data_IF_466013732334
#
_entry.id   IF_466013732334
#
_cell.length_a   1.000
_cell.length_b   1.000
_cell.length_c   1.000
_cell.angle_alpha   90.00
_cell.angle_beta   90.00
_cell.angle_gamma   90.00
#
_symmetry.space_group_name_H-M   'P 1'
#
loop_
_entity.id
_entity.type
_entity.pdbx_description
1 polymer ?
#
# COMPACT_ATOMS: atom_id res chain seq x y z
N UNK A 1 -9.68 27.77 4.98
CA UNK A 1 -8.73 27.51 4.77
C UNK A 1 -8.51 25.74 4.92
N UNK A 2 -8.33 25.68 6.20
CA UNK A 2 -7.85 24.39 6.85
C UNK A 2 -8.72 23.41 6.41
N UNK A 3 -10.34 23.80 6.12
CA UNK A 3 -10.99 21.87 5.73
C UNK A 3 -10.49 21.74 4.20
N UNK A 4 -10.40 23.18 3.44
CA UNK A 4 -9.82 22.66 1.79
C UNK A 4 -8.39 21.57 2.03
N UNK A 5 -7.26 21.88 3.18
CA UNK A 5 -6.26 20.93 3.10
C UNK A 5 -6.84 19.90 3.56
N UNK A 6 -7.61 19.61 4.61
CA UNK A 6 -8.37 18.72 5.08
C UNK A 6 -8.70 17.49 4.13
N UNK A 7 -9.65 18.21 3.22
CA UNK A 7 -9.76 17.36 2.39
C UNK A 7 -8.78 17.12 0.99
N UNK A 8 -8.10 17.82 0.42
CA UNK A 8 -7.00 17.59 -0.05
C UNK A 8 -5.80 16.62 0.15
N UNK A 9 -5.76 16.33 0.84
CA UNK A 9 -4.73 15.78 1.90
C UNK A 9 -5.31 13.97 1.90
N UNK A 10 -6.78 13.92 2.33
CA UNK A 10 -7.59 12.49 2.57
C UNK A 10 -7.52 12.19 1.35
N UNK A 11 -7.04 12.58 0.29
CA UNK A 11 -6.77 12.26 -1.12
C UNK A 11 -5.97 12.15 -1.94
N UNK A 12 -5.25 13.28 -1.21
CA UNK A 12 -3.00 12.70 -1.49
C UNK A 12 -2.60 11.71 -1.23
N UNK A 13 -3.63 10.78 -0.45
CA UNK A 13 -3.15 9.12 -0.43
C UNK A 13 -4.30 8.87 -1.15
N UNK A 14 -4.94 9.28 -2.29
CA UNK A 14 -6.03 8.65 -3.17
C UNK A 14 -6.11 9.28 -4.30
N UNK A 15 -4.49 9.06 -4.67
CA UNK A 15 -4.28 9.77 -5.95
C UNK A 15 -5.64 9.18 -7.13
N UNK A 16 -6.12 10.57 -7.68
CA UNK A 16 -6.87 10.38 -8.80
C UNK A 16 -6.72 11.13 -9.98
N UNK A 17 -7.40 10.76 -11.55
CA UNK A 17 -7.95 11.19 -11.98
C UNK A 17 -7.59 11.23 -13.12
N UNK A 18 -8.41 10.89 -14.68
CA UNK A 18 -7.90 11.25 -15.82
C UNK A 18 -9.14 12.48 -16.09
N UNK A 19 -8.10 12.90 -16.94
CA UNK A 19 -8.93 14.04 -17.99
C UNK A 19 -10.31 13.50 -18.98
N UNK A 20 -11.78 14.55 -18.52
CA UNK A 20 -12.54 14.01 -19.40
C UNK A 20 -11.75 14.20 -21.20
N UNK A 21 -11.81 13.16 -22.13
CA UNK A 21 -12.03 13.32 -23.45
C UNK A 21 -13.20 13.62 -23.74
N UNK A 22 -13.63 14.64 -24.82
CA UNK A 22 -14.49 14.95 -25.29
C UNK A 22 -14.97 13.80 -26.00
N UNK A 23 -16.05 13.68 -26.60
CA UNK A 23 -17.09 12.35 -27.29
C UNK A 23 -17.06 12.93 -28.27
N UNK A 24 -16.13 11.93 -29.50
CA UNK A 24 -16.53 12.21 -30.73
C UNK A 24 -18.07 11.46 -31.42
N UNK A 25 -18.85 12.01 -31.65
CA UNK A 25 -19.64 11.37 -32.11
C UNK A 25 -19.89 10.84 -33.18
N UNK A 26 -19.52 9.45 -33.57
CA UNK A 26 -20.40 8.36 -34.34
C UNK A 26 -21.49 7.84 -34.32
N UNK A 27 -22.43 8.03 -34.56
CA UNK A 27 -23.26 7.15 -34.53
C UNK A 27 -23.02 5.98 -35.59
N UNK A 28 -23.36 4.55 -35.18
CA UNK A 28 -23.42 3.67 -36.02
C UNK A 28 -24.35 2.67 -35.00
N UNK A 29 -25.48 2.33 -35.22
CA UNK A 29 -26.64 1.08 -35.17
C UNK A 29 -25.82 -0.08 -35.72
N UNK A 30 -25.56 -1.23 -35.17
CA UNK A 30 -25.73 -2.24 -34.91
C UNK A 30 -26.05 -3.14 -34.16
N UNK A 31 -27.84 -3.55 -34.38
CA UNK A 31 -28.14 -4.54 -33.33
C UNK A 31 -27.17 -6.06 -33.20
N UNK A 32 -25.80 -6.11 -32.15
CA UNK A 32 -26.33 -7.54 -32.46
C UNK A 32 -26.34 -8.13 -30.82
N UNK A 33 -26.80 -9.54 -30.73
CA UNK A 33 -26.98 -10.42 -29.62
C UNK A 33 -25.72 -10.24 -28.64
N UNK A 34 -26.70 -10.29 -27.23
CA UNK A 34 -26.19 -10.31 -25.93
C UNK A 34 -25.39 -11.66 -26.02
N UNK A 35 -24.50 -11.39 -26.19
CA UNK A 35 -23.27 -13.08 -25.71
C UNK A 35 -23.25 -12.55 -24.26
N UNK A 36 -24.07 -13.36 -23.34
CA UNK A 36 -23.67 -13.55 -21.72
C UNK A 36 -21.92 -14.06 -21.75
N UNK A 37 -21.44 -12.51 -22.12
CA UNK A 37 -20.07 -12.59 -21.28
C UNK A 37 -19.40 -13.12 -20.24
N UNK A 38 -19.09 -14.41 -20.01
CA UNK A 38 -18.45 -14.81 -18.79
C UNK A 38 -17.81 -13.95 -17.92
N UNK A 39 -18.29 -13.05 -17.16
CA UNK A 39 -17.67 -12.31 -16.42
C UNK A 39 -16.77 -13.26 -15.61
N UNK A 40 -15.62 -13.31 -15.99
CA UNK A 40 -13.94 -13.62 -15.56
C UNK A 40 -13.71 -13.15 -14.27
N UNK A 41 -14.10 -13.94 -13.30
CA UNK A 41 -13.93 -13.28 -11.57
C UNK A 41 -12.76 -13.74 -11.25
N UNK A 42 -12.12 -12.81 -10.58
CA UNK A 42 -10.87 -13.47 -9.85
C UNK A 42 -10.42 -14.64 -9.24
N UNK A 43 -9.71 -15.40 -9.38
CA UNK A 43 -9.28 -16.05 -8.05
C UNK A 43 -9.77 -15.46 -6.79
N UNK A 44 -10.23 -16.64 -6.30
CA UNK A 44 -10.67 -16.09 -4.72
C UNK A 44 -10.61 -17.53 -3.59
N UNK A 45 -10.19 -17.23 -2.74
CA UNK A 45 -9.98 -18.29 -1.12
C UNK A 45 -11.19 -17.48 -0.40
N UNK A 46 -11.65 -18.86 0.24
CA UNK A 46 -12.32 -18.68 1.63
C UNK A 46 -11.71 -18.91 2.66
N UNK A 47 -11.90 -17.78 3.41
CA UNK A 47 -11.56 -17.78 4.55
C UNK A 47 -12.20 -18.74 5.84
N UNK A 48 -11.73 -18.94 7.01
CA UNK A 48 -12.68 -20.09 8.19
C UNK A 48 -13.52 -18.78 8.54
N UNK A 49 -13.62 -17.62 8.90
CA UNK A 49 -14.69 -16.74 9.26
C UNK A 49 -15.94 -16.57 8.16
N UNK A 50 -15.45 -17.63 6.87
CA UNK A 50 -16.55 -17.44 5.46
C UNK A 50 -16.15 -16.33 4.79
N UNK A 51 -14.78 -15.28 5.10
CA UNK A 51 -15.04 -14.16 4.12
C UNK A 51 -14.02 -15.07 2.82
N UNK A 52 -14.55 -14.05 1.88
CA UNK A 52 -13.55 -14.64 0.56
C UNK A 52 -12.42 -13.39 0.56
N UNK A 53 -10.99 -13.57 0.00
CA UNK A 53 -10.26 -12.78 -0.57
C UNK A 53 -9.99 -13.40 -1.85
N UNK A 54 -9.74 -12.28 -3.24
CA UNK A 54 -9.53 -12.29 -4.32
C UNK A 54 -7.85 -12.05 -4.32
N UNK A 55 -7.88 -12.60 -5.29
CA UNK A 55 -5.98 -12.57 -5.04
C UNK A 55 -5.67 -12.78 -7.09
N UNK A 56 -4.55 -12.15 -7.19
CA UNK A 56 -4.03 -12.50 -8.82
C UNK A 56 -2.29 -12.84 -8.30
N UNK A 57 -2.00 -13.93 -9.09
CA UNK A 57 -0.47 -14.58 -9.10
C UNK A 57 0.43 -13.66 -10.25
N UNK A 58 1.74 -13.63 -10.13
CA UNK A 58 2.63 -13.47 -11.08
C UNK A 58 3.77 -14.18 -11.01
N UNK A 59 4.60 -14.36 -11.77
CA UNK A 59 6.14 -15.34 -12.34
C UNK A 59 5.91 -16.69 -12.43
N UNK A 60 6.87 -17.11 -11.70
CA UNK A 60 6.93 -19.07 -12.03
C UNK A 60 5.35 -19.60 -11.19
N UNK A 61 5.58 -20.44 -11.53
CA UNK A 61 4.34 -21.26 -11.10
C UNK A 61 4.93 -21.68 -9.68
N UNK A 62 3.84 -21.72 -8.79
CA UNK A 62 4.10 -21.85 -7.08
C UNK A 62 5.04 -23.05 -7.03
N UNK A 63 4.12 -24.35 -7.67
CA UNK A 63 5.59 -26.02 -7.59
C UNK A 63 6.58 -25.92 -7.70
N UNK A 64 7.07 -25.08 -8.51
CA UNK A 64 8.50 -25.35 -8.69
C UNK A 64 9.00 -23.58 -8.18
N UNK A 65 8.43 -22.76 -7.80
CA UNK A 65 9.22 -21.22 -7.17
C UNK A 65 10.23 -21.95 -6.15
N UNK A 66 10.83 -21.15 -5.99
CA UNK A 66 12.05 -20.95 -4.90
C UNK A 66 11.51 -20.00 -3.96
N UNK A 67 11.16 -18.83 -4.50
CA UNK A 67 10.60 -17.81 -3.62
C UNK A 67 9.13 -17.18 -3.33
N UNK A 68 8.28 -17.35 -2.74
CA UNK A 68 6.96 -16.75 -2.73
C UNK A 68 6.51 -15.38 -1.88
N UNK A 69 5.97 -14.95 -2.52
CA UNK A 69 5.95 -13.35 -1.95
C UNK A 69 4.46 -12.79 -1.97
N UNK A 70 4.22 -12.41 -0.57
CA UNK A 70 3.05 -11.96 -0.90
C UNK A 70 3.54 -10.03 -1.18
N UNK A 71 2.61 -9.63 -1.69
CA UNK A 71 2.36 -8.10 -1.76
C UNK A 71 1.19 -7.27 -1.10
N UNK A 72 1.07 -6.29 0.04
CA UNK A 72 -0.12 -5.69 0.30
C UNK A 72 0.02 -4.54 -0.33
N UNK A 73 -1.16 -4.41 -1.02
CA UNK A 73 -1.27 -2.79 -1.87
C UNK A 73 -1.74 -1.97 -0.84
N UNK A 74 -1.63 -0.49 -0.88
CA UNK A 74 -1.76 0.52 -0.35
C UNK A 74 -2.90 1.00 -0.09
N UNK A 75 -3.41 1.79 0.47
CA UNK A 75 -4.72 2.73 0.20
C UNK A 75 -5.14 3.11 -0.93
N UNK A 76 -6.36 2.64 -0.99
CA UNK A 76 -7.00 3.20 -2.65
C UNK A 76 -6.56 2.09 -3.51
N UNK A 77 -5.86 1.00 -3.24
CA UNK A 77 -5.03 0.07 -4.23
C UNK A 77 -5.61 -1.25 -4.17
N UNK A 78 -5.62 -2.08 -4.76
CA UNK A 78 -5.88 -3.49 -5.24
C UNK A 78 -5.39 -4.43 -5.93
N UNK A 79 -5.54 -5.99 -6.05
CA UNK A 79 -4.77 -6.84 -6.20
C UNK A 79 -4.40 -6.49 -7.66
N UNK A 80 -4.64 -5.63 -8.47
CA UNK A 80 -4.19 -4.97 -9.69
C UNK A 80 -2.87 -3.87 -9.43
N UNK A 81 -2.53 -3.62 -8.69
CA UNK A 81 -1.58 -3.12 -8.27
C UNK A 81 -0.12 -3.51 -9.07
N UNK A 82 0.26 -2.37 -10.12
CA UNK A 82 1.41 -3.06 -10.43
C UNK A 82 3.24 -3.12 -9.36
N UNK A 83 3.73 -3.93 -9.72
CA UNK A 83 4.65 -4.16 -9.16
C UNK A 83 5.69 -3.98 -9.97
N UNK A 84 6.59 -3.17 -10.26
CA UNK A 84 7.09 -3.21 -11.80
C UNK A 84 8.44 -4.13 -11.52
N UNK A 85 8.72 -5.06 -11.48
CA UNK A 85 10.01 -6.12 -11.15
C UNK A 85 9.77 -6.96 -12.56
N UNK A 86 10.73 -6.69 -13.51
CA UNK A 86 10.50 -7.82 -14.79
C UNK A 86 10.43 -8.92 -14.53
N UNK A 87 9.80 -9.41 -15.32
CA UNK A 87 9.62 -10.56 -15.85
C UNK A 87 10.32 -12.11 -15.50
N UNK A 88 11.80 -11.87 -16.60
CA UNK A 88 12.48 -11.88 -16.90
C UNK A 88 13.52 -12.31 -15.33
N UNK A 89 13.72 -10.98 -14.35
CA UNK A 89 14.33 -11.47 -13.67
C UNK A 89 13.28 -12.18 -12.46
N UNK A 90 11.87 -12.39 -11.97
CA UNK A 90 10.93 -13.08 -11.76
C UNK A 90 11.06 -14.66 -11.96
N UNK A 91 11.88 -15.22 -13.41
CA UNK A 91 11.84 -16.19 -13.72
C UNK A 91 13.55 -16.14 -13.22
N UNK A 92 14.74 -15.90 -13.66
CA UNK A 92 15.89 -16.02 -13.39
C UNK A 92 16.00 -16.67 -11.98
N UNK A 93 15.12 -15.37 -10.94
CA UNK A 93 15.05 -16.05 -9.47
C UNK A 93 14.33 -17.07 -8.92
N UNK A 94 13.43 -17.44 -9.41
CA UNK A 94 11.83 -18.69 -9.45
C UNK A 94 11.35 -18.14 -8.37
N UNK A 95 10.92 -16.75 -8.51
CA UNK A 95 9.59 -16.04 -7.93
C UNK A 95 7.93 -16.31 -8.25
N UNK A 96 7.45 -16.66 -7.18
CA UNK A 96 6.07 -16.54 -7.13
C UNK A 96 5.55 -15.24 -6.51
N UNK A 97 4.67 -14.17 -7.46
CA UNK A 97 4.10 -13.34 -6.33
C UNK A 97 2.68 -13.16 -6.49
N UNK A 98 1.95 -12.95 -5.19
CA UNK A 98 0.80 -13.04 -4.67
C UNK A 98 0.44 -11.67 -4.47
N UNK A 99 -0.42 -11.20 -5.19
CA UNK A 99 -1.27 -9.95 -5.03
C UNK A 99 -2.30 -10.39 -4.82
N UNK A 100 -3.03 -9.69 -3.65
CA UNK A 100 -5.00 -10.09 -2.99
C UNK A 100 -5.07 -8.47 -2.87
N UNK A 101 -6.64 -8.34 -2.89
CA UNK A 101 -7.32 -7.27 -2.44
C UNK A 101 -7.73 -7.17 -0.90
N UNK A 102 -7.02 -6.74 -0.42
CA UNK A 102 -7.33 -6.59 1.41
C UNK A 102 -9.11 -6.64 1.69
N UNK A 103 -8.82 -6.79 3.00
CA UNK A 103 -10.40 -6.82 3.04
C UNK A 103 -11.59 -5.65 2.67
N UNK A 104 -11.97 -5.85 2.01
CA UNK A 104 -13.29 -4.96 2.02
C UNK A 104 -12.06 -4.17 0.53
N UNK A 105 -11.63 -4.14 -0.11
CA UNK A 105 -10.99 -4.04 -1.44
C UNK A 105 -11.62 -4.87 -2.62
N UNK A 106 -11.32 -4.09 -3.31
CA UNK A 106 -11.46 -4.89 -4.58
C UNK A 106 -12.71 -5.54 -5.06
N UNK A 107 -11.92 -7.20 -4.75
CA UNK A 107 -13.61 -8.30 -4.95
C UNK A 107 -13.59 -8.65 -3.57
N UNK A 108 -12.63 -8.21 -2.63
CA UNK A 108 -12.65 -9.27 -1.27
C UNK A 108 -13.69 -8.94 -0.14
N UNK A 109 -14.06 -9.94 0.37
CA UNK A 109 -15.39 -9.69 1.49
C UNK A 109 -14.73 -8.54 2.31
N UNK A 110 -15.86 -7.33 3.24
CA UNK A 110 -15.88 -6.55 3.86
C UNK A 110 -15.39 -7.17 5.52
N UNK A 111 -14.33 -7.20 6.12
CA UNK A 111 -13.86 -7.34 7.39
C UNK A 111 -14.59 -6.30 8.66
N UNK A 112 -16.06 -6.77 8.99
CA UNK A 112 -16.32 -5.53 9.71
C UNK A 112 -15.68 -5.69 11.78
N UNK A 113 -14.85 -6.61 11.46
CA UNK A 113 -13.72 -6.28 13.03
C UNK A 113 -12.27 -6.25 13.08
N UNK A 114 -12.25 -5.72 11.48
CA UNK A 114 -10.79 -5.35 11.13
C UNK A 114 -9.76 -4.41 12.26
N UNK A 115 -9.10 -4.61 12.25
CA UNK A 115 -7.49 -4.55 13.14
C UNK A 115 -6.51 -5.14 13.09
N UNK A 116 -5.40 -4.44 13.46
CA UNK A 116 -4.17 -4.72 13.17
C UNK A 116 -3.59 -6.81 13.32
N UNK A 117 -4.41 -7.23 13.96
CA UNK A 117 -3.79 -8.84 14.23
C UNK A 117 -5.08 -9.43 13.27
N UNK A 118 -5.82 -8.63 13.06
CA UNK A 118 -6.69 -9.46 11.95
C UNK A 118 -6.73 -9.57 10.35
N UNK A 119 -5.53 -8.49 10.08
CA UNK A 119 -4.63 -8.51 9.13
C UNK A 119 -3.50 -9.11 8.93
N UNK A 120 -2.75 -9.36 9.96
CA UNK A 120 -1.84 -10.46 9.85
C UNK A 120 -2.50 -12.09 9.72
N UNK A 121 -3.49 -12.07 10.53
CA UNK A 121 -4.21 -13.36 10.48
C UNK A 121 -4.74 -13.55 9.09
N UNK A 122 -5.57 -12.69 8.31
CA UNK A 122 -5.58 -12.73 6.81
C UNK A 122 -4.40 -13.29 5.77
N UNK A 123 -3.18 -12.58 6.08
CA UNK A 123 -2.15 -13.06 5.12
C UNK A 123 -1.63 -14.38 5.81
N UNK A 124 -1.71 -14.62 7.09
CA UNK A 124 -1.64 -16.35 7.44
C UNK A 124 -2.22 -17.28 6.68
N UNK A 125 -3.54 -16.95 7.06
CA UNK A 125 -4.53 -18.17 6.15
C UNK A 125 -4.63 -17.90 4.77
N UNK A 126 -4.29 -16.92 4.19
CA UNK A 126 -4.05 -16.78 2.61
C UNK A 126 -2.78 -17.48 2.03
N UNK A 127 -1.83 -17.61 3.01
CA UNK A 127 -0.90 -18.23 3.03
C UNK A 127 -0.97 -19.91 2.92
N UNK A 128 -1.34 -20.66 4.06
CA UNK A 128 -2.16 -21.74 4.34
C UNK A 128 -2.94 -22.28 3.42
N UNK A 129 -3.69 -21.48 2.97
CA UNK A 129 -5.08 -21.84 2.39
C UNK A 129 -4.32 -22.30 0.48
N UNK A 130 -3.59 -21.40 -0.02
CA UNK A 130 -2.61 -21.36 -0.97
C UNK A 130 -1.34 -22.24 -0.71
N UNK A 131 -1.18 -23.08 0.32
CA UNK A 131 0.20 -23.75 0.48
C UNK A 131 1.31 -23.25 -0.31
N UNK A 132 1.68 -22.09 0.54
CA UNK A 132 2.83 -21.09 0.22
C UNK A 132 4.37 -21.88 1.12
N UNK A 133 3.65 -22.52 1.96
CA UNK A 133 5.14 -23.54 3.05
C UNK A 133 4.83 -22.58 4.53
N UNK A 134 5.55 -23.34 5.25
CA UNK A 134 5.75 -23.01 6.02
C UNK A 134 6.04 -21.77 6.40
N UNK A 135 7.36 -21.12 5.67
CA UNK A 135 7.74 -19.27 5.59
C UNK A 135 7.50 -18.98 4.21
N UNK A 136 6.82 -17.41 4.13
CA UNK A 136 6.84 -16.53 3.14
C UNK A 136 7.53 -15.47 3.40
N UNK A 137 7.81 -14.92 2.21
CA UNK A 137 7.85 -13.06 2.13
C UNK A 137 6.64 -12.06 2.36
N UNK A 138 7.01 -11.03 2.98
CA UNK A 138 5.97 -10.05 2.50
C UNK A 138 6.76 -8.97 2.12
N UNK A 139 5.82 -8.27 1.00
CA UNK A 139 6.53 -6.59 0.80
C UNK A 139 5.04 -5.93 0.90
N UNK A 140 5.28 -5.30 1.83
CA UNK A 140 4.11 -3.63 2.32
C UNK A 140 4.31 -2.57 1.42
N UNK A 141 3.64 -2.08 0.83
CA UNK A 141 3.71 -0.59 0.28
C UNK A 141 2.21 0.23 0.98
N UNK A 142 3.00 1.29 1.01
CA UNK A 142 2.58 2.44 1.72
C UNK A 142 1.90 2.26 3.09
N UNK A 143 0.53 2.47 3.11
CA UNK A 143 -0.54 2.21 3.91
C UNK A 143 -0.52 0.20 3.95
N UNK A 144 -0.59 -0.61 2.62
CA UNK A 144 0.02 -1.91 2.97
C UNK A 144 1.09 -2.36 3.92
N UNK A 145 2.03 -1.53 4.56
CA UNK A 145 3.16 -1.78 5.36
C UNK A 145 2.01 -1.87 7.09
N UNK A 146 0.86 -1.39 7.17
CA UNK A 146 0.74 -1.20 8.51
C UNK A 146 0.16 -3.15 9.04
N UNK A 147 -0.16 -4.29 7.97
CA UNK A 147 -0.68 -5.10 7.81
C UNK A 147 1.21 -5.98 8.11
N UNK A 148 1.75 -5.74 7.28
CA UNK A 148 3.68 -5.99 7.40
C UNK A 148 3.63 -6.33 9.05
N UNK A 149 3.60 -4.68 9.00
CA UNK A 149 4.22 -4.60 10.86
C UNK A 149 3.73 -5.25 11.72
N UNK A 150 2.26 -5.76 11.34
CA UNK A 150 1.33 -6.41 11.90
C UNK A 150 1.96 -7.93 12.00
N UNK A 151 2.38 -8.56 10.62
CA UNK A 151 2.57 -9.79 10.45
C UNK A 151 4.09 -9.61 11.25
N UNK A 152 4.72 -9.16 11.27
CA UNK A 152 6.35 -8.85 12.01
C UNK A 152 6.21 -9.41 13.82
N UNK A 153 4.96 -8.32 14.19
CA UNK A 153 5.22 -8.62 15.95
C UNK A 153 3.89 -9.86 16.02
N UNK A 154 2.89 -10.27 15.15
CA UNK A 154 1.93 -11.34 15.48
C UNK A 154 2.42 -12.61 14.79
N UNK A 155 2.88 -13.02 13.61
CA UNK A 155 3.12 -14.11 12.99
C UNK A 155 5.00 -14.20 12.40
N UNK A 156 5.59 -13.57 13.53
CA UNK A 156 7.37 -13.67 12.90
C UNK A 156 8.32 -14.70 12.71
N UNK A 157 7.84 -16.13 13.22
CA UNK A 157 7.82 -17.25 12.74
C UNK A 157 7.65 -17.57 11.52
N UNK A 158 6.66 -17.35 10.48
CA UNK A 158 6.29 -17.34 9.44
C UNK A 158 6.69 -16.48 7.96
N UNK A 159 7.65 -15.40 8.76
CA UNK A 159 8.25 -14.27 7.30
C UNK A 159 9.09 -14.96 7.09
N UNK A 160 9.63 -15.50 5.71
CA UNK A 160 11.12 -15.29 5.40
C UNK A 160 12.02 -14.29 5.27
N UNK A 161 11.18 -13.04 5.14
CA UNK A 161 11.66 -11.84 5.26
C UNK A 161 10.31 -10.71 4.62
N UNK A 162 10.85 -9.63 5.37
CA UNK A 162 9.67 -8.58 5.01
C UNK A 162 10.68 -7.37 4.07
N UNK A 163 9.80 -6.99 3.19
CA UNK A 163 10.50 -4.72 2.76
C UNK A 163 8.81 -4.26 3.22
N UNK A 164 9.12 -3.34 3.75
CA UNK A 164 8.25 -2.30 4.03
C UNK A 164 8.68 -1.00 3.15
N UNK A 165 7.71 -0.92 2.04
CA UNK A 165 7.78 -0.03 0.93
C UNK A 165 7.47 1.04 1.35
N UNK A 166 7.85 2.64 1.05
CA UNK A 166 7.23 3.61 1.43
C UNK A 166 6.75 3.72 2.59
N UNK A 167 6.95 3.28 3.77
CA UNK A 167 5.86 2.95 4.79
C UNK A 167 5.26 3.63 5.60
N UNK A 168 3.83 3.93 5.35
CA UNK A 168 3.28 5.55 6.38
C UNK A 168 3.56 4.93 8.08
N UNK A 169 3.85 6.22 8.72
CA UNK A 169 4.19 6.39 9.79
C UNK A 169 2.53 6.70 10.87
N UNK A 170 2.55 6.49 11.79
CA UNK A 170 1.40 6.51 12.63
C UNK A 170 1.58 7.86 14.00
N UNK A 171 1.35 9.16 13.65
CA UNK A 171 1.51 9.84 14.12
C UNK A 171 1.23 9.93 16.10
N UNK A 172 0.46 8.54 16.21
CA UNK A 172 0.13 7.90 17.26
C UNK A 172 1.43 7.55 18.32
N UNK A 173 2.21 6.63 17.56
CA UNK A 173 3.53 6.01 18.03
C UNK A 173 3.68 7.01 19.34
N UNK A 174 4.03 6.35 20.41
CA UNK A 174 4.38 6.73 21.42
C UNK A 174 5.94 7.84 21.66
N UNK A 175 6.94 7.29 20.63
CA UNK A 175 8.03 6.82 21.11
C UNK A 175 8.65 7.89 19.64
N UNK A 176 7.38 8.61 19.04
CA UNK A 176 8.02 9.55 17.97
C UNK A 176 8.31 10.90 18.81
N UNK A 177 9.80 11.77 18.05
CA UNK A 177 10.25 12.69 18.68
C UNK A 177 9.32 13.97 18.40
N UNK A 178 8.83 14.29 19.78
CA UNK A 178 8.08 15.99 19.78
C UNK A 178 8.50 16.80 18.60
N UNK A 179 9.49 17.19 18.06
CA UNK A 179 10.56 17.79 17.71
C UNK A 179 10.23 18.27 16.37
N UNK A 180 10.11 16.40 15.96
CA UNK A 180 10.58 15.85 14.89
C UNK A 180 9.05 15.70 14.06
N UNK A 181 8.16 16.08 14.93
CA UNK A 181 6.63 15.99 14.23
C UNK A 181 5.45 17.28 14.81
N UNK A 182 6.10 18.19 15.30
CA UNK A 182 5.31 19.23 15.83
C UNK A 182 5.50 19.97 14.70
N UNK A 183 5.63 20.43 13.89
CA UNK A 183 5.18 21.39 12.76
C UNK A 183 4.80 20.72 11.65
N UNK A 184 4.76 19.39 11.42
CA UNK A 184 4.20 18.34 10.40
C UNK A 184 2.64 18.65 10.09
N UNK A 185 2.50 19.35 9.48
CA UNK A 185 0.67 19.65 9.07
C UNK A 185 -0.31 18.01 9.00
N UNK A 186 0.56 16.84 8.57
CA UNK A 186 0.27 15.57 8.33
C UNK A 186 -0.58 15.12 9.84
N UNK A 187 0.58 15.57 10.79
CA UNK A 187 -0.30 15.05 12.34
C UNK A 187 -1.29 15.29 12.57
N UNK A 188 -1.72 17.09 12.40
CA UNK A 188 -3.07 17.56 12.21
C UNK A 188 -4.26 16.78 11.67
N UNK A 189 -3.50 16.63 10.33
CA UNK A 189 -4.60 16.05 9.44
C UNK A 189 -5.14 14.79 9.46
N UNK A 190 -4.30 13.56 10.26
CA UNK A 190 -4.27 12.35 10.35
C UNK A 190 -5.45 12.26 11.14
N UNK A 191 -5.64 13.42 12.39
CA UNK A 191 -6.19 13.55 13.76
C UNK A 191 -7.68 13.97 12.91
N UNK A 192 -7.51 14.89 12.20
CA UNK A 192 -8.92 15.50 11.65
C UNK A 192 -9.30 14.04 10.88
N UNK A 193 -8.66 13.43 9.70
CA UNK A 193 -9.38 12.24 9.15
C UNK A 193 -9.54 11.62 9.73
N UNK A 194 -8.83 11.23 11.28
CA UNK A 194 -10.31 9.78 12.02
C UNK A 194 -11.29 10.40 12.50
N UNK A 195 -10.97 12.02 13.27
CA UNK A 195 -12.21 12.45 13.67
C UNK A 195 -13.56 11.88 12.31
N UNK A 196 -13.14 12.70 11.04
CA UNK A 196 -14.16 12.90 10.45
C UNK A 196 -14.69 11.55 10.19
N UNK A 197 -14.00 10.16 9.57
CA UNK A 197 -14.18 9.14 9.26
C UNK A 197 -15.00 8.48 10.64
N UNK A 198 -14.83 8.56 11.43
CA UNK A 198 -15.32 8.38 12.77
C UNK A 198 -16.51 9.03 12.95
N UNK A 199 -17.00 9.68 13.29
CA UNK A 199 -18.35 11.01 13.32
C UNK A 199 -19.13 11.53 12.64
N UNK A 200 -17.96 11.60 10.99
CA UNK A 200 -19.12 12.65 10.15
C UNK A 200 -18.84 11.96 8.74
N UNK A 201 -18.91 10.62 8.55
CA UNK A 201 -18.46 9.76 7.64
C UNK A 201 -19.89 10.30 6.74
N UNK A 202 -21.21 10.30 6.94
CA UNK A 202 -22.01 10.85 6.01
C UNK A 202 -21.69 11.90 4.95
N UNK A 203 -21.55 12.82 6.27
CA UNK A 203 -21.16 14.07 5.56
C UNK A 203 -19.30 13.96 4.44
N UNK A 204 -19.07 13.10 4.52
CA UNK A 204 -17.44 12.44 3.86
C UNK A 204 -18.07 12.21 2.62
N UNK A 205 -18.56 11.31 2.75
CA UNK A 205 -19.07 10.57 1.49
C UNK A 205 -19.44 11.27 0.86
N UNK A 206 -21.05 12.53 1.54
CA UNK A 206 -21.69 13.15 0.17
C UNK A 206 -20.38 14.33 -0.06
N UNK A 207 -19.56 14.80 0.82
CA UNK A 207 -18.79 15.32 -0.11
C UNK A 207 -17.92 15.14 -1.00
N UNK A 208 -17.45 13.88 -0.98
CA UNK A 208 -16.84 13.37 -2.16
C UNK A 208 -17.57 12.39 -3.47
N UNK A 209 -19.04 12.31 -3.35
CA UNK A 209 -19.89 11.98 -4.55
C UNK A 209 -20.67 12.93 -4.56
N UNK A 210 -20.49 14.18 -4.54
CA UNK A 210 -21.36 15.31 -4.80
C UNK A 210 -20.66 15.95 -6.54
N UNK A 211 -21.56 16.08 -7.10
CA UNK A 211 -20.62 16.50 -8.53
C UNK A 211 -20.84 18.18 -8.92
N UNK A 212 -21.38 19.26 -7.33
CA UNK A 212 -21.89 20.40 -8.02
C UNK A 212 -20.47 21.27 -7.39
N UNK A 213 -19.70 20.65 -6.26
CA UNK A 213 -18.34 21.54 -6.42
C UNK A 213 -17.04 20.52 -6.85
N UNK A 214 -15.92 21.06 -7.31
CA UNK A 214 -14.77 20.57 -7.78
C UNK A 214 -14.25 19.73 -6.38
N UNK A 215 -14.86 18.51 -5.64
CA UNK A 215 -14.37 17.54 -5.04
C UNK A 215 -12.92 16.76 -4.99
N UNK A 216 -13.20 16.35 -6.08
CA UNK A 216 -12.17 15.38 -7.07
C UNK A 216 -10.89 15.91 -7.77
N UNK A 217 -11.48 17.30 -8.29
CA UNK A 217 -10.26 17.16 -9.16
C UNK A 217 -8.85 18.36 -9.28
N UNK A 218 -9.18 18.59 -7.79
CA UNK A 218 -7.96 18.81 -6.69
C UNK A 218 -7.15 18.35 -6.83
N UNK A 219 -7.03 16.84 -6.77
CA UNK A 219 -5.65 15.74 -6.21
C UNK A 219 -5.03 15.31 -7.20
N UNK A 220 -5.70 15.13 -8.33
CA UNK A 220 -4.60 14.87 -9.26
C UNK A 220 -3.91 15.22 -9.91
N UNK A 221 -2.86 14.70 -9.64
CA UNK A 221 -1.44 14.93 -10.07
C UNK A 221 -0.93 16.61 -9.15
N UNK A 222 -1.87 16.67 -7.89
CA UNK A 222 -1.15 17.65 -6.97
C UNK A 222 0.38 18.22 -7.31
N UNK A 223 0.97 18.81 -7.15
CA UNK A 223 2.21 18.93 -7.22
C UNK A 223 3.14 18.97 -5.22
N UNK A 224 2.10 19.48 -4.77
CA UNK A 224 1.72 19.30 -3.08
C UNK A 224 2.15 17.83 -2.42
N UNK A 225 2.03 17.19 -3.20
CA UNK A 225 1.83 15.41 -2.33
C UNK A 225 2.82 14.62 -3.17
N UNK A 226 2.77 14.91 -4.59
CA UNK A 226 4.33 14.26 -5.59
C UNK A 226 5.14 14.84 -5.64
N UNK A 227 6.78 14.51 -5.99
CA UNK A 227 7.50 14.86 -6.48
C UNK A 227 7.16 14.62 -7.86
N UNK A 228 8.82 15.13 -8.86
CA UNK A 228 8.06 15.46 -10.26
C UNK A 228 8.58 14.09 -11.01
N UNK A 229 8.98 13.18 -10.46
CA UNK A 229 9.18 11.73 -10.96
C UNK A 229 8.21 11.30 -10.10
N UNK A 230 7.42 10.80 -9.42
CA UNK A 230 6.24 10.79 -9.30
C UNK A 230 5.09 11.03 -10.31
N UNK A 231 4.88 12.11 -10.71
CA UNK A 231 4.42 12.83 -11.48
C UNK A 231 4.11 12.05 -13.05
N UNK A 232 5.74 11.96 -13.32
CA UNK A 232 5.91 11.18 -14.10
C UNK A 232 5.02 10.10 -14.29
N UNK A 233 5.40 9.28 -13.33
CA UNK A 233 4.44 7.98 -12.86
C UNK A 233 3.27 7.85 -13.38
N UNK A 234 2.52 8.72 -12.72
CA UNK A 234 1.10 9.11 -12.93
C UNK A 234 0.38 9.37 -14.22
N UNK A 235 1.18 9.59 -14.81
CA UNK A 235 0.97 10.45 -16.58
C UNK A 235 0.99 8.96 -17.25
N UNK A 236 2.35 8.28 -17.11
CA UNK A 236 2.73 7.52 -17.95
C UNK A 236 1.86 6.21 -17.88
N UNK A 237 1.28 5.60 -16.53
CA UNK A 237 0.99 4.46 -16.03
C UNK A 237 -0.54 4.75 -16.65
N UNK A 238 -0.82 4.10 -17.57
CA UNK A 238 -2.28 3.38 -17.60
C UNK A 238 -3.00 3.03 -16.62
N UNK A 239 -4.50 3.69 -16.31
CA UNK A 239 -4.88 2.64 -15.57
C UNK A 239 -4.75 2.96 -13.72
N UNK A 240 -3.80 3.13 -13.64
CA UNK A 240 -3.53 3.96 -12.12
C UNK A 240 -4.60 4.91 -11.45
N UNK A 241 -5.41 3.99 -11.36
CA UNK A 241 -6.92 4.78 -11.13
C UNK A 241 -6.99 4.00 -9.40
N UNK A 242 -6.86 4.93 -8.14
CA UNK A 242 -6.61 4.65 -7.02
C UNK A 242 -8.53 4.74 -6.79
N UNK A 243 -8.88 5.45 -7.18
CA UNK A 243 -10.38 5.70 -7.16
C UNK A 243 -11.27 6.53 -7.52
N UNK A 244 -12.21 6.25 -8.77
CA UNK A 244 -13.26 6.60 -9.61
C UNK A 244 -13.79 7.30 -8.36
N UNK A 245 -14.42 8.74 -8.62
CA UNK A 245 -15.84 9.55 -7.94
C UNK A 245 -16.86 8.26 -7.73
N UNK A 246 -17.35 7.67 -8.90
CA UNK A 246 -17.95 6.51 -9.04
C UNK A 246 -17.79 5.03 -8.35
N UNK A 247 -16.72 4.63 -8.20
CA UNK A 247 -16.41 3.45 -6.95
C UNK A 247 -17.00 4.32 -5.57
N UNK A 248 -16.39 5.31 -5.22
CA UNK A 248 -16.63 6.07 -3.94
C UNK A 248 -18.32 6.10 -3.41
N UNK A 249 -19.32 5.90 -4.87
CA UNK A 249 -20.82 6.35 -4.40
C UNK A 249 -21.21 4.56 -3.73
N UNK A 250 -20.28 3.61 -4.11
CA UNK A 250 -20.53 2.68 -3.59
C UNK A 250 -20.27 2.72 -1.70
N UNK A 251 -21.60 2.67 -1.20
CA UNK A 251 -21.02 2.99 0.23
C UNK A 251 -20.17 2.18 1.19
N UNK A 252 -20.65 0.76 0.35
CA UNK A 252 -19.85 -0.68 1.17
C UNK A 252 -18.04 -0.08 1.14
N UNK A 253 -17.89 -0.09 -0.18
CA UNK A 253 -16.65 0.35 -0.51
C UNK A 253 -16.05 1.64 0.30
N UNK A 254 -16.78 2.59 0.65
CA UNK A 254 -16.38 3.64 1.35
C UNK A 254 -16.07 3.63 2.59
N UNK A 255 -17.03 2.67 3.24
CA UNK A 255 -17.10 2.44 4.64
C UNK A 255 -15.75 1.82 4.98
N UNK A 256 -15.32 0.66 3.75
CA UNK A 256 -14.37 -0.35 4.05
C UNK A 256 -12.95 0.73 4.16
N UNK A 257 -13.00 1.58 3.63
CA UNK A 257 -11.94 2.55 3.13
C UNK A 257 -11.76 3.44 4.59
N UNK A 258 -12.74 3.88 5.21
CA UNK A 258 -13.02 5.01 6.11
C UNK A 258 -12.66 3.59 7.21
N UNK A 259 -12.57 2.32 7.60
CA UNK A 259 -12.27 1.70 8.55
C UNK A 259 -10.82 1.13 8.48
N UNK A 260 -10.48 1.11 6.93
CA UNK A 260 -8.59 1.05 7.13
C UNK A 260 -7.94 2.11 7.47
N UNK A 261 -8.42 3.32 7.27
CA UNK A 261 -7.99 4.72 8.03
C UNK A 261 -7.94 4.59 9.39
N UNK A 262 -9.69 3.95 10.13
CA UNK A 262 -8.91 4.32 11.21
C UNK A 262 -8.42 3.11 12.16
N UNK A 263 -8.07 1.82 11.39
CA UNK A 263 -7.17 0.84 11.95
C UNK A 263 -5.74 1.73 11.76
N UNK A 264 -5.26 1.74 10.80
CA UNK A 264 -3.92 2.43 10.49
C UNK A 264 -3.96 3.36 11.19
N UNK A 265 -4.40 4.74 11.31
CA UNK A 265 -3.74 5.38 12.10
C UNK A 265 -4.66 5.88 13.41
N UNK A 266 -5.57 4.31 13.93
CA UNK A 266 -6.13 4.55 15.34
C UNK A 266 -5.02 4.21 16.20
N UNK A 267 -5.22 4.19 17.51
CA UNK A 267 -4.41 3.31 18.48
C UNK A 267 -3.92 2.06 18.46
N UNK A 268 -2.88 1.63 17.94
CA UNK A 268 -2.10 0.43 18.17
C UNK A 268 -2.22 -0.26 19.50
N UNK A 269 -1.91 -1.43 19.35
CA UNK A 269 -2.17 -2.36 20.51
C UNK A 269 -0.81 -2.54 20.67
N UNK A 270 0.21 -2.54 19.65
CA UNK A 270 1.71 -2.69 19.92
C UNK A 270 2.70 -1.28 19.18
N UNK A 271 4.08 -0.39 19.79
CA UNK A 271 4.45 0.53 18.99
C UNK A 271 5.35 -0.75 18.04
N UNK A 272 5.47 -0.14 16.78
CA UNK A 272 6.84 -0.33 16.33
C UNK A 272 7.88 -0.46 16.82
N UNK A 273 8.46 0.94 17.00
CA UNK A 273 9.55 1.36 17.17
C UNK A 273 10.02 0.49 18.71
N UNK A 274 9.36 -0.21 19.43
CA UNK A 274 9.60 -1.18 20.54
C UNK A 274 9.62 -2.02 20.22
N UNK A 275 9.61 -3.01 19.14
CA UNK A 275 9.64 -4.05 18.28
C UNK A 275 11.15 -4.53 18.60
N UNK A 276 11.03 -5.33 19.49
CA UNK A 276 12.73 -6.10 18.96
C UNK A 276 13.17 -6.78 18.05
N UNK A 277 14.25 -6.79 17.78
CA UNK A 277 14.44 -7.96 16.13
C UNK A 277 13.40 -9.89 16.42
N UNK A 278 12.84 -9.44 15.40
CA UNK A 278 12.75 -11.37 15.20
C UNK A 278 13.29 -11.95 15.01
N UNK A 279 14.57 -11.60 14.39
CA UNK A 279 15.32 -12.24 13.91
C UNK A 279 16.68 -12.59 14.45
N UNK A 280 17.04 -12.73 15.60
CA UNK A 280 18.46 -12.10 16.27
C UNK A 280 19.78 -13.07 15.98
N UNK A 281 19.23 -14.14 14.86
CA UNK A 281 20.53 -15.26 14.36
C UNK A 281 20.29 -14.85 12.79
N UNK A 282 19.90 -13.85 12.36
CA UNK A 282 19.70 -13.67 11.01
C UNK A 282 19.24 -14.73 9.85
N UNK A 283 18.27 -14.95 10.64
CA UNK A 283 17.33 -16.15 9.71
C UNK A 283 16.50 -15.75 8.75
N UNK A 284 16.35 -14.79 9.06
CA UNK A 284 15.06 -13.27 7.86
C UNK A 284 16.10 -12.06 8.15
N UNK A 285 15.02 -10.96 7.31
CA UNK A 285 15.92 -9.83 7.46
C UNK A 285 14.00 -9.05 7.06
N UNK A 286 14.32 -7.93 7.76
CA UNK A 286 13.42 -6.75 7.60
C UNK A 286 14.26 -5.04 6.81
N UNK A 287 13.30 -5.02 5.81
CA UNK A 287 13.71 -3.70 5.11
C UNK A 287 13.04 -2.51 5.15
N UNK A 288 13.40 -1.10 4.67
CA UNK A 288 12.87 -0.43 4.44
C UNK A 288 13.16 0.43 3.77
N UNK A 289 12.28 1.02 2.27
CA UNK A 289 12.62 1.32 1.17
C UNK A 289 12.17 2.72 1.34
N UNK A 290 12.63 3.96 0.80
CA UNK A 290 12.30 5.14 1.10
C UNK A 290 12.77 5.94 0.03
N UNK A 291 11.82 6.83 -0.77
CA UNK A 291 11.88 8.42 -1.50
C UNK A 291 12.90 8.91 -0.77
N UNK A 292 13.69 9.85 -1.30
CA UNK A 292 13.99 10.66 -0.57
C UNK A 292 13.16 12.07 -0.87
N UNK A 293 12.67 12.31 -1.80
CA UNK A 293 11.90 12.85 -2.81
C UNK A 293 10.27 13.16 -2.05
N UNK A 294 10.20 12.27 -0.80
CA UNK A 294 8.38 11.79 -0.84
C UNK A 294 7.97 12.78 0.26
N UNK A 295 6.49 13.25 -0.46
CA UNK A 295 5.77 14.06 0.34
C UNK A 295 5.01 13.78 0.77
N UNK A 296 4.52 12.38 1.00
CA UNK A 296 3.24 11.76 1.41
C UNK A 296 3.79 11.34 2.71
N UNK A 297 5.24 10.67 3.06
CA UNK A 297 5.88 10.06 3.94
C UNK A 297 7.13 10.50 3.91
N UNK A 298 7.47 12.01 5.40
CA UNK A 298 8.85 12.60 4.98
C UNK A 298 10.39 11.45 5.60
N UNK A 299 10.69 11.56 4.91
CA UNK A 299 11.91 10.89 4.42
C UNK A 299 12.49 10.84 6.41
N UNK A 300 12.32 11.93 6.87
CA UNK A 300 13.34 12.23 8.05
C UNK A 300 12.44 11.10 9.70
N UNK A 301 11.07 10.59 9.04
CA UNK A 301 10.42 9.63 9.60
C UNK A 301 10.78 8.30 9.52
N UNK A 302 11.48 8.20 8.42
CA UNK A 302 11.73 7.07 8.59
C UNK A 302 13.06 6.63 8.88
N UNK A 303 14.42 8.00 8.63
CA UNK A 303 15.55 7.74 9.30
C UNK A 303 15.45 7.60 10.57
N UNK A 304 14.41 8.03 11.34
CA UNK A 304 14.23 7.95 12.70
C UNK A 304 13.92 6.51 12.90
N UNK A 305 13.09 5.58 12.06
CA UNK A 305 12.54 4.64 12.23
C UNK A 305 13.61 3.71 12.50
N UNK A 306 14.36 3.84 11.37
CA UNK A 306 15.70 2.91 11.27
C UNK A 306 17.17 3.07 12.10
N UNK A 307 17.30 4.10 12.72
CA UNK A 307 18.28 4.76 14.19
C UNK A 307 17.49 4.06 15.09
N UNK A 308 16.07 4.38 15.57
CA UNK A 308 15.38 3.59 16.56
C UNK A 308 15.71 1.95 16.44
N UNK A 309 15.71 1.07 15.28
CA UNK A 309 15.27 -0.12 15.22
C UNK A 309 16.69 -0.31 14.16
N UNK A 310 17.68 -0.76 14.91
CA UNK A 310 19.33 -0.68 14.06
C UNK A 310 19.05 -1.95 13.49
N UNK A 311 18.12 -3.20 13.88
CA UNK A 311 18.16 -4.49 13.07
C UNK A 311 17.35 -4.44 11.55
N UNK A 312 16.42 -2.98 11.17
CA UNK A 312 16.10 -2.85 10.33
C UNK A 312 17.13 -2.44 8.76
N UNK A 313 17.86 -3.07 7.72
CA UNK A 313 18.05 -2.49 6.86
C UNK A 313 17.21 -1.75 6.00
N UNK A 314 17.74 -0.58 5.79
CA UNK A 314 17.52 0.97 5.64
C UNK A 314 17.47 1.84 4.01
N UNK A 315 16.79 1.71 3.35
CA UNK A 315 17.42 1.90 1.68
C UNK A 315 16.72 3.38 1.91
N UNK A 316 17.80 4.25 0.98
CA UNK A 316 17.36 5.48 0.36
C UNK A 316 17.31 5.76 -0.68
N UNK A 317 16.18 5.92 -1.48
CA UNK A 317 16.52 5.81 -3.40
C UNK A 317 16.55 7.55 -3.53
N UNK A 318 17.22 7.81 -4.32
CA UNK A 318 17.74 9.09 -4.38
C UNK A 318 16.54 9.20 -5.24
N UNK A 319 16.46 10.48 -5.85
CA UNK A 319 15.56 11.20 -6.79
C UNK A 319 13.80 11.07 -6.99
N UNK A 320 13.36 9.56 -6.07
CA UNK A 320 12.15 9.20 -6.08
C UNK A 320 11.52 9.45 -4.49
N UNK A 321 10.18 9.70 -5.07
CA UNK A 321 9.10 10.47 -4.17
C UNK A 321 8.66 8.85 -3.84
N UNK A 322 6.69 8.97 -3.84
CA UNK A 322 6.09 8.05 -3.02
C UNK A 322 5.69 6.82 -4.25
N UNK A 323 5.98 7.17 -5.23
CA UNK A 323 5.55 6.15 -5.92
C UNK A 323 6.66 4.96 -6.61
N UNK A 324 7.94 4.65 -5.72
CA UNK A 324 8.46 3.48 -5.56
C UNK A 324 8.61 2.33 -6.69
N UNK A 325 7.26 1.41 -6.60
CA UNK A 325 6.51 0.77 -7.12
C UNK A 325 6.49 0.16 -8.78
N UNK A 326 6.68 1.25 -9.02
CA UNK A 326 6.39 2.09 -10.63
C UNK A 326 7.56 2.13 -11.07
N UNK A 327 8.86 1.70 -10.47
CA UNK A 327 10.36 2.03 -11.19
C UNK A 327 10.56 0.63 -10.89
N UNK A 328 11.23 -0.07 -12.36
CA UNK A 328 11.33 -1.31 -12.15
C UNK A 328 12.76 -1.75 -11.93
N UNK A 329 14.17 -0.57 -11.98
CA UNK A 329 15.12 -0.93 -10.73
C UNK A 329 15.28 -0.82 -9.24
N UNK A 330 13.99 -0.20 -8.99
CA UNK A 330 14.00 -0.17 -7.76
C UNK A 330 12.91 -1.13 -7.23
N UNK A 331 12.16 -1.54 -8.10
CA UNK A 331 11.78 -3.42 -7.81
C UNK A 331 12.59 -4.09 -7.57
N UNK A 332 13.38 -4.27 -8.54
CA UNK A 332 14.23 -5.36 -8.93
C UNK A 332 15.73 -5.74 -7.42
N UNK A 333 15.60 -4.44 -7.23
CA UNK A 333 16.58 -4.40 -5.96
C UNK A 333 15.93 -4.27 -4.39
N UNK A 334 14.85 -3.85 -4.61
CA UNK A 334 13.68 -4.47 -3.67
C UNK A 334 13.70 -6.25 -3.10
N UNK A 335 13.74 -7.00 -4.68
CA UNK A 335 13.53 -8.51 -4.50
C UNK A 335 15.16 -8.77 -4.38
N UNK A 336 16.71 -8.36 -5.06
CA UNK A 336 17.59 -9.10 -4.71
C UNK A 336 18.01 -8.48 -3.23
N UNK A 337 17.70 -7.56 -2.64
CA UNK A 337 18.04 -7.35 -1.36
C UNK A 337 17.48 -8.11 -0.71
N UNK A 338 15.89 -8.24 -0.73
CA UNK A 338 14.94 -9.22 0.31
C UNK A 338 15.61 -10.54 0.42
N UNK A 339 15.98 -10.50 -0.95
CA UNK A 339 15.83 -12.74 -1.62
C UNK A 339 17.36 -12.69 -1.01
N UNK A 340 18.57 -12.08 -1.88
CA UNK A 340 19.75 -12.61 -1.57
C UNK A 340 20.31 -11.97 -0.63
N UNK A 341 20.15 -10.85 -0.55
CA UNK A 341 21.20 -10.12 0.82
C UNK A 341 21.83 -9.03 0.25
N UNK A 342 22.07 -9.21 -1.00
CA UNK A 342 22.49 -7.91 -1.90
C UNK A 342 22.26 -6.63 -0.94
N UNK A 343 23.10 -6.04 -1.10
CA UNK A 343 23.28 -4.45 -0.78
C UNK A 343 23.40 -3.30 -2.53
N UNK A 344 22.11 -3.29 -2.75
CA UNK A 344 22.36 -2.67 -4.08
C UNK A 344 23.11 -1.35 -4.11
N UNK A 345 24.61 -1.22 -5.23
CA UNK A 345 25.34 -0.48 -5.26
C UNK A 345 24.53 1.44 -5.30
N UNK A 346 23.63 1.48 -5.56
CA UNK A 346 23.13 3.04 -5.96
C UNK A 346 22.17 3.45 -4.51
N UNK A 347 21.88 2.66 -3.68
CA UNK A 347 21.02 2.77 -2.37
C UNK A 347 21.14 2.73 -0.96
N UNK A 348 22.54 2.67 -0.95
CA UNK A 348 23.17 2.96 0.33
C UNK A 348 22.89 4.80 1.16
N UNK A 349 22.73 4.61 2.38
CA UNK A 349 21.89 5.87 2.32
C UNK A 349 23.24 6.63 2.93
N UNK A 350 23.45 7.73 2.53
CA UNK A 350 24.42 8.53 3.10
C UNK A 350 24.08 9.12 4.49
N UNK A 351 24.21 8.38 5.65
CA UNK A 351 24.33 9.06 6.74
C UNK A 351 24.93 10.21 6.87
N UNK A 352 24.66 11.01 7.21
CA UNK A 352 25.21 12.45 7.69
C UNK A 352 26.14 12.26 9.03
N UNK A 353 27.90 12.24 8.60
CA UNK A 353 28.43 12.59 9.46
C UNK A 353 27.84 13.29 10.27
N UNK A 354 27.74 12.94 11.94
CA UNK A 354 27.31 13.84 13.11
C UNK A 354 28.68 15.05 13.79
#
# INVERSE_FOLDING_TARGET
MVFKKLVLMMMGCLGCAGQPTEPSTEKTESKSLIDESVVVTSPRVKLGDGRYLAYRERGVPKNISKYRIIIVHGFGSSKEMSFMASDELLDELGIYLLIFDRAGYGESDINSKRSLKSEASDIEELADLLELGSRFYVIGVSLGCYPAWSCIKHIPGRLAGVALVVPFVNYKWRTLPKDLVKNDYRKQLSRWVIWITCYARGILHWWLTQKVFPSASVLDGNPQFFCERDLEVLKNTPGYQLFTQDGLKDRSVFDSLCSDINVAFGKWDFNPLELTDPYPQNESSVHIWQGVKDKVVPVQLQRHVSQRLPWIRYHEVPDCGHLLVYDTAVCEAVLTSLLLWEDPPLYKPKLADH
#
